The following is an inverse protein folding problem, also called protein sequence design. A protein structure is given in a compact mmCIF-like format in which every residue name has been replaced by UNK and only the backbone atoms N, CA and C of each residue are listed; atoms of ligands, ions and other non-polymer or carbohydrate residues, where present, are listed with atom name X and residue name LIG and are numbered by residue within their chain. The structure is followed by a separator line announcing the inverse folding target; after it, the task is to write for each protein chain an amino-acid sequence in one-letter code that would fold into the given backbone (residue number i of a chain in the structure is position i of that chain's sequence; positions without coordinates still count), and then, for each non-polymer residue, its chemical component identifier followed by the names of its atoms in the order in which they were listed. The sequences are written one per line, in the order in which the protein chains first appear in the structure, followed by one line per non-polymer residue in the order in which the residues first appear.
data_IF_041214520442
#
_entry.id   IF_041214520442
#
_cell.length_a   1.000
_cell.length_b   1.000
_cell.length_c   1.000
_cell.angle_alpha   90.00
_cell.angle_beta   90.00
_cell.angle_gamma   90.00
#
_symmetry.space_group_name_H-M   'P 1'
#
loop_
_entity.id
_entity.type
_entity.pdbx_description
1 polymer ?
#
# COMPACT_ATOMS: atom_id res chain seq x y z
N UNK A 1 6.23 3.37 25.83
CA UNK A 1 7.12 4.03 25.91
C UNK A 1 8.31 3.57 26.48
N UNK A 2 9.38 2.94 25.62
CA UNK A 2 10.94 2.73 25.70
C UNK A 2 12.12 4.19 26.26
N UNK A 3 12.02 4.85 27.72
CA UNK A 3 12.51 5.28 27.47
C UNK A 3 14.10 5.01 26.99
N UNK A 4 14.99 5.19 26.10
CA UNK A 4 16.61 4.52 26.13
C UNK A 4 17.16 5.63 27.51
N UNK A 5 17.93 5.12 28.20
CA UNK A 5 18.24 5.52 29.17
C UNK A 5 19.68 6.09 28.87
N UNK A 6 20.11 7.32 28.77
CA UNK A 6 21.47 8.03 28.42
C UNK A 6 22.47 7.39 29.21
N UNK A 7 22.79 6.35 28.33
CA UNK A 7 24.13 6.26 28.69
C UNK A 7 25.40 7.12 28.00
N UNK A 8 25.23 7.62 28.74
CA UNK A 8 27.05 8.32 28.72
C UNK A 8 27.74 7.29 28.91
N UNK A 9 29.10 7.52 28.22
CA UNK A 9 29.96 7.00 28.07
C UNK A 9 29.83 5.18 27.59
N UNK A 10 30.40 5.66 26.00
CA UNK A 10 30.63 4.32 24.94
C UNK A 10 31.95 5.29 25.27
N UNK A 11 33.07 3.71 25.58
CA UNK A 11 34.44 4.34 25.42
C UNK A 11 34.56 4.80 23.66
N UNK A 12 35.42 5.47 23.81
CA UNK A 12 35.82 6.19 21.70
C UNK A 12 36.94 4.91 21.26
N UNK A 13 36.62 3.38 21.63
CA UNK A 13 37.66 2.31 21.68
C UNK A 13 37.00 1.31 21.17
N UNK A 14 36.09 0.71 20.65
CA UNK A 14 35.88 -0.29 19.32
C UNK A 14 35.52 0.53 18.14
N UNK A 15 36.46 1.36 17.67
CA UNK A 15 35.79 1.21 15.92
C UNK A 15 35.50 -0.33 15.49
N UNK A 16 34.19 -0.74 15.56
CA UNK A 16 34.09 -1.55 14.41
C UNK A 16 34.22 -1.23 13.43
N UNK A 17 35.57 -2.36 12.68
CA UNK A 17 35.52 -2.48 11.16
C UNK A 17 34.27 -2.56 10.08
N UNK A 18 33.51 -3.81 10.53
CA UNK A 18 31.87 -3.97 9.79
C UNK A 18 31.57 -4.31 11.23
N UNK A 19 29.81 -4.24 10.82
CA UNK A 19 28.84 -5.24 11.39
C UNK A 19 27.94 -5.67 10.31
N UNK A 20 27.77 -7.18 10.75
CA UNK A 20 27.24 -7.84 9.84
C UNK A 20 26.02 -9.04 10.38
N UNK A 21 24.89 -8.90 9.94
CA UNK A 21 24.00 -9.24 10.64
C UNK A 21 22.55 -9.73 10.24
N UNK A 22 21.67 -10.80 10.67
CA UNK A 22 20.29 -11.05 10.55
C UNK A 22 19.72 -10.42 12.11
N UNK A 23 19.10 -9.57 11.93
CA UNK A 23 18.75 -9.38 13.31
C UNK A 23 17.28 -9.33 13.07
N UNK A 24 16.53 -9.79 14.65
CA UNK A 24 15.08 -10.42 14.46
C UNK A 24 13.98 -9.16 13.71
N UNK A 25 13.10 -9.39 13.24
CA UNK A 25 12.33 -9.16 11.96
C UNK A 25 11.62 -8.17 13.19
N UNK A 26 10.45 -9.37 14.04
CA UNK A 26 9.74 -9.09 14.83
C UNK A 26 9.73 -9.39 15.99
N UNK A 27 9.05 -8.79 16.69
CA UNK A 27 8.74 -9.27 18.55
C UNK A 27 7.13 -9.17 18.57
N UNK A 28 7.16 -10.17 19.29
CA UNK A 28 5.53 -10.84 20.18
C UNK A 28 5.46 -9.43 21.34
N UNK A 29 4.56 -8.43 21.19
CA UNK A 29 4.38 -7.05 22.07
C UNK A 29 3.13 -7.67 22.57
N UNK A 30 3.33 -8.43 23.96
CA UNK A 30 2.22 -8.39 25.12
C UNK A 30 0.77 -8.96 25.18
N UNK A 31 0.37 -9.73 26.20
CA UNK A 31 -0.30 -10.71 26.61
C UNK A 31 -2.04 -10.17 25.67
N UNK A 32 -2.37 -9.04 25.10
CA UNK A 32 -3.34 -8.80 24.66
C UNK A 32 -3.59 -9.45 23.23
N UNK A 33 -4.46 -10.30 23.60
CA UNK A 33 -4.73 -11.00 22.48
C UNK A 33 -5.92 -10.03 21.96
N UNK A 34 -5.40 -9.99 20.22
CA UNK A 34 -6.80 -9.51 19.10
C UNK A 34 -8.06 -10.77 19.74
N UNK A 35 -9.32 -9.83 19.55
CA UNK A 35 -10.37 -10.30 19.44
C UNK A 35 -10.58 -11.81 18.48
N UNK A 36 -9.24 -11.93 17.95
CA UNK A 36 -9.17 -13.29 16.71
C UNK A 36 -7.80 -14.13 17.73
N UNK A 37 -7.26 -13.97 18.63
CA UNK A 37 -7.11 -14.65 19.20
C UNK A 37 -4.94 -14.42 18.98
N UNK A 38 -4.99 -13.05 17.94
CA UNK A 38 -3.43 -13.40 16.97
C UNK A 38 -2.74 -12.34 18.49
N UNK A 39 -1.50 -12.64 18.59
CA UNK A 39 -0.38 -11.83 19.39
C UNK A 39 -0.06 -10.50 18.79
N UNK A 40 -0.41 -9.64 18.95
CA UNK A 40 0.57 -7.78 18.42
C UNK A 40 1.58 -8.69 18.61
N UNK A 41 2.30 -8.10 17.39
CA UNK A 41 3.79 -8.04 16.89
C UNK A 41 3.91 -6.80 16.40
N UNK A 42 5.54 -6.49 17.01
CA UNK A 42 5.99 -5.46 16.02
C UNK A 42 7.15 -5.49 15.86
N UNK A 43 7.79 -4.89 14.32
CA UNK A 43 8.75 -4.94 13.68
C UNK A 43 9.58 -3.81 14.63
N UNK A 44 10.80 -4.53 14.72
CA UNK A 44 12.11 -4.45 15.24
C UNK A 44 13.22 -4.15 14.26
N UNK A 45 13.38 -5.13 13.38
CA UNK A 45 14.40 -5.02 12.39
C UNK A 45 15.22 -3.58 12.35
N UNK A 46 14.57 -2.43 11.90
CA UNK A 46 14.85 -1.05 11.87
C UNK A 46 15.77 -0.33 13.12
N UNK A 47 15.34 -1.25 14.36
CA UNK A 47 15.84 -0.37 14.97
C UNK A 47 17.52 -0.79 15.67
N UNK A 48 17.85 -1.96 15.12
CA UNK A 48 18.97 -2.66 14.43
C UNK A 48 20.05 -1.83 13.43
N UNK A 49 18.96 -1.50 12.39
CA UNK A 49 20.12 -0.79 11.75
C UNK A 49 20.21 0.90 12.42
N UNK A 50 19.23 1.40 13.16
CA UNK A 50 19.64 2.44 13.62
C UNK A 50 20.73 3.00 14.76
N UNK A 51 20.82 1.62 15.28
CA UNK A 51 21.88 1.35 16.52
C UNK A 51 22.97 0.61 15.67
N UNK A 52 22.98 0.46 14.24
CA UNK A 52 24.51 0.17 13.69
C UNK A 52 24.62 1.68 13.28
N UNK A 53 24.14 2.24 12.82
CA UNK A 53 24.56 3.51 11.91
C UNK A 53 24.97 4.41 13.50
N UNK A 54 23.99 4.41 14.42
CA UNK A 54 24.76 5.30 15.88
C UNK A 54 26.48 4.42 16.07
N UNK A 55 26.58 3.29 16.05
CA UNK A 55 27.78 2.44 16.17
C UNK A 55 28.81 3.31 15.04
N UNK A 56 28.51 3.75 14.18
CA UNK A 56 29.52 4.27 12.99
C UNK A 56 30.82 3.70 12.31
N UNK A 57 30.09 1.96 11.75
CA UNK A 57 31.20 0.95 11.29
C UNK A 57 31.61 1.75 10.28
N UNK A 58 32.88 1.40 9.88
CA UNK A 58 33.24 1.50 8.31
C UNK A 58 31.95 0.27 7.49
N UNK A 59 32.31 -0.37 7.86
CA UNK A 59 31.19 -1.02 7.09
C UNK A 59 29.93 -1.53 7.60
N UNK A 60 28.91 -1.91 7.52
CA UNK A 60 27.32 -2.10 7.52
C UNK A 60 26.71 -3.05 6.41
N UNK A 61 26.10 -4.11 6.84
CA UNK A 61 25.49 -5.62 6.11
C UNK A 61 24.70 -6.30 6.76
N UNK A 62 23.46 -5.73 6.51
CA UNK A 62 22.02 -6.65 7.60
C UNK A 62 20.88 -6.96 6.19
N UNK A 63 20.38 -8.11 6.88
CA UNK A 63 19.53 -8.69 6.19
C UNK A 63 18.02 -8.60 6.83
N UNK A 64 17.30 -7.75 6.26
CA UNK A 64 15.67 -8.28 6.94
C UNK A 64 14.67 -7.57 5.75
N UNK A 65 13.40 -7.69 6.32
CA UNK A 65 11.72 -7.43 5.65
C UNK A 65 12.40 -6.38 4.50
N UNK A 66 12.00 -6.32 3.23
CA UNK A 66 12.11 -5.22 2.40
C UNK A 66 11.26 -4.28 1.91
N UNK A 67 9.84 -4.80 1.52
CA UNK A 67 9.12 -3.85 0.83
C UNK A 67 8.65 -2.63 1.63
N UNK A 68 8.09 -3.27 2.91
CA UNK A 68 7.35 -2.40 3.80
C UNK A 68 8.07 -1.13 4.15
N UNK A 69 9.48 -0.77 4.00
CA UNK A 69 10.22 0.20 4.58
C UNK A 69 10.60 0.49 3.20
N UNK A 70 10.97 0.09 2.32
CA UNK A 70 11.54 0.57 1.20
C UNK A 70 9.94 1.34 0.17
N UNK A 71 8.63 1.14 0.82
CA UNK A 71 7.77 1.53 0.59
C UNK A 71 6.86 2.11 1.45
N UNK A 72 7.78 2.55 2.50
CA UNK A 72 7.40 3.48 3.39
C UNK A 72 5.95 3.38 4.00
N UNK A 73 5.76 1.96 4.13
CA UNK A 73 4.69 1.38 4.60
C UNK A 73 4.36 0.84 6.52
N UNK A 74 3.59 1.05 6.72
CA UNK A 74 3.41 0.33 8.09
C UNK A 74 4.03 1.40 9.50
N UNK A 75 3.28 1.11 10.65
CA UNK A 75 3.68 2.11 11.71
C UNK A 75 5.39 1.96 11.99
N UNK A 76 6.19 2.99 12.14
CA UNK A 76 7.64 2.94 12.53
C UNK A 76 8.12 3.31 11.15
N UNK A 77 7.59 2.93 10.15
CA UNK A 77 8.88 2.21 8.82
C UNK A 77 9.02 3.79 7.63
N UNK A 78 7.92 5.17 7.83
CA UNK A 78 8.12 5.98 7.27
C UNK A 78 8.86 6.88 7.30
N UNK A 79 9.62 7.09 8.02
CA UNK A 79 10.57 8.12 8.39
C UNK A 79 11.79 7.21 8.11
N UNK A 80 11.95 6.37 8.66
CA UNK A 80 13.30 5.45 8.53
C UNK A 80 13.42 4.97 6.93
N UNK A 81 11.94 4.66 6.43
CA UNK A 81 12.46 3.98 5.05
C UNK A 81 12.76 5.39 4.11
N UNK A 82 12.10 6.64 4.21
CA UNK A 82 12.60 7.73 3.60
C UNK A 82 14.17 7.60 3.95
N UNK A 83 14.58 8.30 5.17
CA UNK A 83 15.66 8.40 5.63
C UNK A 83 17.04 7.26 5.08
N UNK A 84 16.43 6.20 5.22
CA UNK A 84 17.42 4.59 4.74
C UNK A 84 17.70 4.22 3.41
N UNK A 85 16.68 5.04 2.26
CA UNK A 85 16.68 5.02 0.93
C UNK A 85 17.35 6.13 0.46
N UNK A 86 17.77 7.11 0.95
CA UNK A 86 18.15 8.72 0.70
C UNK A 86 19.19 8.59 1.64
N UNK A 87 20.11 7.42 2.28
CA UNK A 87 20.94 7.46 3.24
C UNK A 87 22.40 7.84 2.19
N UNK A 88 23.25 9.10 2.06
CA UNK A 88 24.49 9.15 1.15
C UNK A 88 25.67 7.63 1.57
N UNK A 89 25.74 7.17 2.96
CA UNK A 89 26.41 5.91 2.73
C UNK A 89 25.74 4.76 1.91
N UNK A 90 24.15 4.50 1.82
CA UNK A 90 23.70 3.67 1.40
C UNK A 90 24.46 3.24 -0.06
N UNK A 91 25.78 2.20 -0.21
CA UNK A 91 26.23 1.89 -1.39
C UNK A 91 25.79 0.39 -2.08
N UNK A 92 24.74 -0.18 -1.57
CA UNK A 92 24.04 -1.24 -1.98
C UNK A 92 23.02 -1.77 -1.86
N UNK A 93 21.80 -2.02 -2.46
CA UNK A 93 20.76 -2.79 -1.71
C UNK A 93 20.21 -3.69 -2.90
N UNK A 94 20.29 -5.02 -2.23
CA UNK A 94 19.61 -6.47 -2.74
C UNK A 94 18.62 -6.90 -2.61
N UNK A 95 17.73 -6.78 -3.48
CA UNK A 95 16.25 -6.97 -3.03
C UNK A 95 15.89 -8.25 -3.94
N UNK A 96 15.30 -9.11 -2.75
CA UNK A 96 14.71 -10.58 -2.92
C UNK A 96 13.46 -10.59 -2.92
N UNK A 97 12.62 -10.50 -3.86
CA UNK A 97 11.07 -10.78 -3.85
C UNK A 97 10.43 -12.20 -3.24
N UNK A 98 11.04 -12.87 -3.70
CA UNK A 98 10.85 -14.03 -2.84
C UNK A 98 12.01 -14.76 -2.09
N UNK A 99 11.71 -14.91 -0.65
CA UNK A 99 12.51 -14.85 0.37
C UNK A 99 13.32 -16.06 0.56
N UNK A 100 12.51 -16.75 -0.56
CA UNK A 100 12.93 -18.51 -0.31
C UNK A 100 14.41 -18.39 -1.43
N UNK A 101 15.00 -17.65 -1.67
CA UNK A 101 15.95 -17.68 -2.78
C UNK A 101 17.30 -17.40 -2.00
N UNK A 102 16.87 -17.14 -0.82
CA UNK A 102 17.82 -16.50 0.68
C UNK A 102 17.84 -17.53 1.97
N UNK A 103 16.48 -17.97 2.25
CA UNK A 103 15.96 -18.55 2.96
C UNK A 103 15.06 -20.17 2.96
N UNK A 104 15.53 -20.61 2.54
CA UNK A 104 14.73 -22.20 1.56
C UNK A 104 13.25 -22.35 2.42
N UNK A 105 13.37 -22.11 3.66
CA UNK A 105 12.05 -22.75 4.36
C UNK A 105 11.19 -21.69 5.02
N UNK A 106 11.78 -20.52 4.79
CA UNK A 106 10.78 -19.38 5.18
C UNK A 106 10.45 -18.42 4.24
N UNK A 107 8.48 -18.16 4.29
CA UNK A 107 8.26 -17.38 3.59
C UNK A 107 7.97 -15.97 3.57
N UNK A 108 8.51 -14.85 3.69
CA UNK A 108 8.22 -13.49 4.24
C UNK A 108 7.56 -13.01 2.78
N UNK A 109 6.21 -12.85 3.05
CA UNK A 109 5.82 -12.05 1.78
C UNK A 109 6.22 -10.51 1.47
N UNK A 110 7.05 -9.85 2.40
CA UNK A 110 7.61 -8.95 1.70
C UNK A 110 8.81 -8.61 1.12
N UNK A 111 9.38 -9.88 0.55
CA UNK A 111 10.81 -10.28 0.43
C UNK A 111 11.73 -10.12 1.66
N UNK A 112 12.74 -9.91 0.95
CA UNK A 112 13.99 -9.46 1.99
C UNK A 112 14.96 -8.58 0.69
N UNK A 113 15.91 -7.91 2.07
CA UNK A 113 16.55 -6.63 1.41
C UNK A 113 18.03 -6.99 2.24
N UNK A 114 19.13 -7.13 1.19
CA UNK A 114 20.42 -6.90 1.89
C UNK A 114 20.95 -5.80 1.88
N UNK A 115 21.33 -5.11 2.71
CA UNK A 115 20.95 -3.17 3.04
C UNK A 115 22.84 -3.61 3.38
N UNK A 116 23.39 -3.03 2.33
CA UNK A 116 25.04 -2.64 2.73
C UNK A 116 25.92 -1.45 2.43
N UNK A 117 25.98 -0.59 3.74
CA UNK A 117 26.74 0.84 3.92
C UNK A 117 28.08 0.73 3.53
N UNK A 118 28.83 1.91 3.53
CA UNK A 118 29.96 2.18 3.50
C UNK A 118 29.93 3.64 4.16
N UNK A 119 30.73 3.92 5.07
CA UNK A 119 30.89 5.63 5.51
C UNK A 119 31.60 5.86 4.89
N UNK A 120 32.41 5.49 3.96
CA UNK A 120 32.99 6.71 3.43
C UNK A 120 32.16 7.25 2.38
N UNK A 121 31.61 6.68 1.42
CA UNK A 121 30.15 6.50 0.61
C UNK A 121 29.80 8.03 0.94
N UNK A 122 29.83 9.34 0.40
CA UNK A 122 29.31 10.58 0.36
C UNK A 122 28.18 10.80 -0.57
N UNK A 123 27.81 9.67 -1.50
CA UNK A 123 27.33 10.66 -2.58
C UNK A 123 25.66 9.79 -2.16
N UNK A 124 24.83 10.13 -2.41
CA UNK A 124 22.83 9.50 -2.71
C UNK A 124 23.19 8.83 -4.06
N UNK A 125 22.47 7.59 -3.82
CA UNK A 125 22.56 6.80 -4.80
C UNK A 125 23.10 5.61 -4.43
N UNK A 126 22.73 4.24 -5.18
CA UNK A 126 23.65 2.96 -4.62
C UNK A 126 23.05 2.21 -5.74
N UNK A 127 24.22 1.23 -5.32
CA UNK A 127 24.36 -0.19 -6.75
C UNK A 127 22.48 -0.67 -6.54
N UNK A 128 21.94 -0.89 -6.68
CA UNK A 128 20.80 -1.64 -6.80
C UNK A 128 21.20 -3.35 -7.66
N UNK A 129 20.78 -4.09 -6.54
CA UNK A 129 20.59 -5.59 -6.82
C UNK A 129 19.33 -6.45 -6.90
N UNK A 130 18.74 -7.10 -7.89
CA UNK A 130 17.22 -7.43 -7.89
C UNK A 130 17.37 -9.01 -8.14
N UNK A 131 17.61 -9.84 -7.82
CA UNK A 131 16.94 -11.33 -7.83
C UNK A 131 15.77 -11.72 -8.05
N UNK A 132 15.32 -12.45 -9.23
CA UNK A 132 14.18 -12.96 -8.58
C UNK A 132 14.36 -14.90 -9.63
N UNK A 133 13.88 -15.70 -9.58
CA UNK A 133 14.49 -17.54 -9.78
C UNK A 133 15.79 -17.51 -10.39
N UNK A 134 16.72 -17.12 -9.43
CA UNK A 134 18.21 -17.25 -9.56
C UNK A 134 18.73 -16.35 -10.39
N UNK A 135 17.97 -15.40 -11.19
CA UNK A 135 18.19 -14.41 -12.17
C UNK A 135 19.11 -12.84 -11.31
N UNK A 136 19.79 -12.56 -11.37
CA UNK A 136 20.06 -11.19 -10.82
C UNK A 136 20.43 -10.47 -11.89
N UNK A 137 20.00 -9.29 -11.77
CA UNK A 137 19.94 -7.80 -12.25
C UNK A 137 20.61 -6.99 -11.56
N UNK A 138 21.35 -6.06 -12.25
CA UNK A 138 22.12 -5.37 -11.26
C UNK A 138 22.12 -3.66 -12.07
N UNK A 139 21.63 -2.64 -11.31
CA UNK A 139 21.79 -1.42 -12.13
C UNK A 139 22.43 -0.58 -11.05
N UNK A 140 22.15 1.04 -11.19
CA UNK A 140 22.25 1.87 -10.20
C UNK A 140 20.92 2.48 -10.30
N UNK A 141 20.86 2.74 -9.37
CA UNK A 141 19.55 3.57 -8.82
C UNK A 141 20.28 4.72 -7.86
N UNK A 142 19.36 5.86 -8.37
CA UNK A 142 19.77 7.61 -7.77
C UNK A 142 18.54 7.39 -6.60
N UNK A 143 19.07 8.15 -5.84
CA UNK A 143 18.35 8.17 -4.36
C UNK A 143 16.75 9.03 -4.69
N UNK A 144 15.76 8.27 -4.55
CA UNK A 144 14.54 8.85 -5.22
C UNK A 144 14.03 10.36 -4.60
N UNK A 145 14.66 10.65 -3.59
CA UNK A 145 13.97 11.79 -2.74
C UNK A 145 12.72 11.48 -2.02
N UNK A 146 11.73 11.73 -2.30
CA UNK A 146 9.78 11.86 -1.76
C UNK A 146 9.72 10.60 -2.60
N UNK A 147 10.07 10.43 -3.86
CA UNK A 147 9.36 9.52 -4.39
C UNK A 147 9.52 8.01 -4.28
N UNK A 148 8.77 6.91 -5.14
CA UNK A 148 8.77 6.00 -4.50
C UNK A 148 9.97 5.17 -5.77
N UNK A 149 10.88 4.52 -4.84
CA UNK A 149 11.37 3.38 -5.58
C UNK A 149 11.06 2.25 -6.05
N UNK A 150 10.73 2.37 -7.11
CA UNK A 150 10.60 1.15 -7.91
C UNK A 150 10.87 -0.06 -8.27
N UNK A 151 10.62 -1.38 -7.79
CA UNK A 151 11.16 -2.54 -7.35
C UNK A 151 12.14 -3.50 -8.42
N UNK A 152 11.01 -3.57 -8.81
CA UNK A 152 10.90 -4.25 -10.33
C UNK A 152 12.12 -3.48 -11.20
N UNK A 153 13.17 -3.80 -11.62
CA UNK A 153 14.09 -3.23 -13.07
C UNK A 153 13.33 -2.96 -14.01
N UNK A 154 12.49 -4.06 -14.76
CA UNK A 154 11.74 -4.06 -15.33
C UNK A 154 10.66 -2.76 -15.73
N UNK A 155 10.52 -2.61 -14.24
CA UNK A 155 9.30 -1.31 -14.39
C UNK A 155 9.43 -0.14 -14.00
N UNK A 156 11.24 -0.15 -14.11
CA UNK A 156 11.22 1.57 -13.71
C UNK A 156 10.98 2.55 -14.34
N UNK A 157 11.15 2.72 -15.93
CA UNK A 157 10.97 3.55 -16.63
C UNK A 157 9.15 4.18 -16.69
N UNK A 158 8.06 2.97 -16.47
CA UNK A 158 6.91 3.30 -16.22
C UNK A 158 6.48 4.12 -15.02
N UNK A 159 7.50 3.50 -13.71
CA UNK A 159 7.79 4.01 -12.80
C UNK A 159 7.39 5.73 -12.57
N UNK A 160 8.89 5.62 -13.30
CA UNK A 160 9.62 7.31 -13.67
C UNK A 160 8.19 7.74 -14.57
N UNK A 161 7.71 7.69 -15.49
CA UNK A 161 6.84 8.45 -16.50
C UNK A 161 5.51 8.39 -15.54
N UNK A 162 5.10 7.52 -14.30
CA UNK A 162 3.78 7.69 -13.64
C UNK A 162 4.29 9.21 -12.56
N UNK A 163 5.49 8.97 -11.72
CA UNK A 163 5.52 10.03 -10.99
C UNK A 163 6.10 11.34 -11.67
N UNK A 164 6.57 11.09 -12.58
CA UNK A 164 6.90 13.04 -13.35
C UNK A 164 5.69 13.14 -14.20
N UNK A 165 4.56 12.41 -15.01
CA UNK A 165 3.57 13.19 -15.04
C UNK A 165 2.69 13.62 -13.75
N UNK A 166 2.42 12.52 -13.29
CA UNK A 166 1.34 12.85 -11.67
C UNK A 166 1.93 14.64 -11.37
N UNK A 167 3.63 14.23 -11.09
CA UNK A 167 3.50 15.47 -10.12
C UNK A 167 3.62 16.81 -10.87
N UNK A 168 3.39 16.78 -12.02
CA UNK A 168 3.62 18.21 -12.98
C UNK A 168 1.61 18.04 -13.36
N UNK A 169 0.80 17.35 -13.10
CA UNK A 169 -0.75 17.57 -13.85
C UNK A 169 -1.54 17.01 -13.32
N UNK A 170 -1.30 16.28 -11.99
CA UNK A 170 -2.41 15.37 -10.90
C UNK A 170 -1.89 15.37 -9.93
N UNK A 171 -2.66 14.21 -8.93
CA UNK A 171 -2.43 14.21 -7.37
C UNK A 171 -1.98 12.55 -7.44
N UNK A 172 -1.66 12.27 -6.53
CA UNK A 172 -1.73 10.68 -6.38
C UNK A 172 -3.11 10.28 -5.40
N UNK A 173 -3.57 9.28 -5.98
CA UNK A 173 -4.88 8.43 -5.23
C UNK A 173 -4.85 8.51 -4.11
N UNK A 174 -3.35 8.40 -3.32
CA UNK A 174 -3.32 8.14 -1.77
C UNK A 174 -3.73 9.04 -0.96
N UNK A 175 -3.33 9.79 -1.22
CA UNK A 175 -3.94 11.81 -0.83
C UNK A 175 -5.69 11.48 -0.70
N UNK A 176 -6.08 11.27 -1.37
CA UNK A 176 -8.33 10.86 -1.83
C UNK A 176 -8.29 9.60 -0.55
N UNK A 177 -7.61 8.67 -0.47
CA UNK A 177 -8.01 7.52 -0.15
C UNK A 177 -8.37 7.84 1.87
N UNK A 178 -9.83 7.58 1.73
CA UNK A 178 -10.05 7.61 3.15
C UNK A 178 -10.34 6.60 4.13
N UNK A 179 -10.13 7.04 5.53
CA UNK A 179 -9.85 6.48 6.46
C UNK A 179 -10.98 4.92 6.58
N UNK A 180 -10.02 3.49 6.56
CA UNK A 180 -10.65 2.60 6.81
C UNK A 180 -11.94 2.05 8.00
N UNK A 181 -11.74 3.61 9.30
CA UNK A 181 -12.92 3.47 9.86
C UNK A 181 -13.94 4.59 9.63
N UNK A 182 -13.98 5.17 8.10
CA UNK A 182 -14.72 6.21 7.78
C UNK A 182 -16.10 6.58 8.73
N UNK A 183 -16.55 5.30 8.78
CA UNK A 183 -18.16 5.31 9.54
C UNK A 183 -18.45 5.03 10.93
N UNK A 184 -17.25 4.67 11.23
CA UNK A 184 -17.10 3.70 12.59
C UNK A 184 -18.04 2.45 12.51
N UNK A 185 -18.19 1.76 11.35
CA UNK A 185 -18.86 0.40 11.78
C UNK A 185 -17.57 -0.51 11.97
N UNK A 186 -17.37 -1.12 13.09
CA UNK A 186 -16.42 -2.22 13.44
C UNK A 186 -16.80 -3.67 12.27
N UNK A 187 -16.41 -4.62 12.75
CA UNK A 187 -15.80 -5.84 11.98
C UNK A 187 -17.19 -6.68 12.43
N UNK A 188 -17.45 -6.43 13.54
CA UNK A 188 -18.18 -7.44 14.69
C UNK A 188 -19.52 -6.85 14.57
N UNK A 189 -19.78 -5.96 13.75
CA UNK A 189 -20.59 -4.59 14.28
C UNK A 189 -22.61 -5.59 14.70
N UNK A 190 -22.48 -6.18 13.25
CA UNK A 190 -23.62 -6.96 12.89
C UNK A 190 -23.97 -7.89 14.10
N UNK A 191 -22.63 -8.78 14.53
CA UNK A 191 -22.71 -9.50 15.93
C UNK A 191 -23.05 -8.88 17.06
N UNK A 192 -22.78 -7.50 16.77
CA UNK A 192 -23.20 -7.11 18.33
C UNK A 192 -24.17 -6.26 18.27
N UNK A 193 -24.56 -5.84 17.24
CA UNK A 193 -25.98 -5.21 16.94
C UNK A 193 -27.06 -5.91 16.06
N UNK A 194 -27.87 -7.61 16.50
CA UNK A 194 -28.33 -7.46 15.55
C UNK A 194 -29.89 -7.07 15.56
N UNK A 195 -29.97 -6.49 16.55
CA UNK A 195 -31.10 -5.49 16.36
C UNK A 195 -31.59 -3.88 15.67
N UNK A 196 -30.03 -4.13 15.30
CA UNK A 196 -30.11 -2.49 14.62
C UNK A 196 -29.54 -2.87 12.98
N UNK A 197 -29.78 -4.14 12.42
CA UNK A 197 -29.40 -4.32 11.00
C UNK A 197 -30.57 -5.67 10.79
N UNK A 198 -31.12 -5.68 9.79
CA UNK A 198 -31.43 -6.52 8.53
C UNK A 198 -31.30 -6.78 7.52
N UNK A 199 -31.28 -8.21 7.06
CA UNK A 199 -30.76 -8.68 5.27
C UNK A 199 -31.30 -7.87 4.65
N UNK A 200 -30.61 -7.25 3.33
CA UNK A 200 -31.13 -6.16 2.54
C UNK A 200 -31.21 -6.98 1.34
N UNK A 201 -32.51 -6.74 0.96
CA UNK A 201 -33.14 -7.24 -0.46
C UNK A 201 -32.91 -6.43 -1.43
N UNK A 202 -32.17 -7.03 -2.73
CA UNK A 202 -32.05 -6.32 -3.88
C UNK A 202 -33.05 -5.71 -4.57
N UNK A 203 -32.82 -4.48 -4.49
CA UNK A 203 -34.47 -3.45 -5.40
C UNK A 203 -35.09 -3.12 -4.10
N UNK A 204 -34.77 -3.54 -2.88
CA UNK A 204 -36.06 -3.36 -1.74
C UNK A 204 -36.06 -1.40 -1.52
N UNK A 205 -37.34 -0.98 -1.48
CA UNK A 205 -37.43 0.65 -1.36
C UNK A 205 -36.82 0.62 0.43
N UNK A 206 -35.74 1.67 0.46
CA UNK A 206 -35.33 2.25 1.46
C UNK A 206 -36.56 3.50 2.51
N UNK A 207 -37.04 3.34 3.88
CA UNK A 207 -37.44 4.17 4.58
C UNK A 207 -36.78 5.64 4.06
N UNK A 208 -36.96 7.05 5.02
CA UNK A 208 -36.11 7.90 4.62
C UNK A 208 -34.86 8.26 5.13
N UNK A 209 -34.93 7.30 6.34
CA UNK A 209 -33.61 7.28 7.26
C UNK A 209 -32.88 5.91 7.57
N UNK A 210 -33.33 5.22 6.11
CA UNK A 210 -32.70 3.99 6.08
C UNK A 210 -31.28 3.99 5.37
N UNK A 211 -30.58 3.38 5.39
CA UNK A 211 -29.78 3.18 4.58
C UNK A 211 -28.86 1.72 4.22
N UNK A 212 -28.59 1.80 3.15
CA UNK A 212 -27.52 0.32 2.57
C UNK A 212 -26.72 0.45 4.07
N UNK A 213 -25.70 -1.16 4.22
CA UNK A 213 -24.84 -1.14 4.97
C UNK A 213 -23.70 -2.44 4.38
N UNK A 214 -22.67 -2.32 3.52
CA UNK A 214 -22.13 -2.63 3.38
C UNK A 214 -21.02 -3.38 4.27
N UNK A 215 -21.31 -4.23 5.40
CA UNK A 215 -19.90 -4.93 6.42
C UNK A 215 -20.57 -6.21 6.24
N UNK A 216 -19.30 -7.23 7.15
CA UNK A 216 -18.92 -8.08 7.96
C UNK A 216 -20.45 -8.48 8.65
N UNK A 217 -21.01 -9.96 8.23
CA UNK A 217 -21.63 -10.80 8.90
C UNK A 217 -21.39 -11.23 10.63
N UNK A 218 -19.93 -11.35 10.52
CA UNK A 218 -18.89 -11.22 12.26
C UNK A 218 -17.66 -10.63 11.87
N UNK A 219 -17.14 -10.99 12.77
CA UNK A 219 -15.15 -10.68 12.68
C UNK A 219 -14.99 -12.19 12.33
N UNK A 220 -13.28 -11.80 12.18
CA UNK A 220 -12.88 -12.89 11.98
C UNK A 220 -12.70 -13.20 10.64
N UNK A 221 -11.84 -14.36 10.19
CA UNK A 221 -11.49 -14.71 9.32
C UNK A 221 -12.10 -15.37 8.15
N UNK A 222 -13.59 -15.87 9.22
CA UNK A 222 -14.61 -16.41 8.88
C UNK A 222 -16.09 -15.69 8.53
N UNK A 223 -15.86 -14.17 8.79
CA UNK A 223 -16.62 -13.07 8.35
C UNK A 223 -16.78 -13.03 6.99
N UNK A 224 -17.64 -12.60 6.83
CA UNK A 224 -17.99 -12.29 4.81
C UNK A 224 -18.75 -10.94 5.05
N UNK A 225 -18.57 -10.16 3.75
CA UNK A 225 -19.08 -8.71 3.68
C UNK A 225 -20.34 -9.16 2.99
N UNK A 226 -21.53 -8.50 3.63
CA UNK A 226 -23.24 -8.67 2.99
C UNK A 226 -23.45 -7.03 3.33
N UNK A 227 -24.48 -7.45 2.29
CA UNK A 227 -25.53 -6.18 2.67
C UNK A 227 -26.35 -6.10 3.47
N UNK A 228 -26.87 -4.91 4.17
CA UNK A 228 -27.78 -4.88 5.02
C UNK A 228 -28.42 -3.49 5.12
N UNK A 229 -29.26 -3.59 5.58
CA UNK A 229 -30.17 -2.19 6.04
C UNK A 229 -30.30 -1.61 7.46
N UNK A 230 -29.72 -0.96 7.31
CA UNK A 230 -29.69 0.10 8.89
C UNK A 230 -30.48 1.18 8.57
N UNK A 231 -30.63 2.35 10.15
CA UNK A 231 -30.70 3.52 10.65
C UNK A 231 -29.93 4.09 10.01
N UNK A 232 -30.17 5.68 9.41
CA UNK A 232 -28.46 6.37 9.20
C UNK A 232 -27.80 6.54 10.43
N UNK A 233 -28.33 6.85 11.84
CA UNK A 233 -28.02 7.14 13.02
C UNK A 233 -27.38 5.71 13.21
N UNK A 234 -26.69 4.88 12.35
CA UNK A 234 -25.84 4.00 13.52
C UNK A 234 -24.48 4.37 13.00
N UNK A 235 -24.82 5.73 11.73
CA UNK A 235 -23.00 6.00 11.16
C UNK A 235 -22.62 7.39 11.81
N UNK A 236 -21.93 7.20 12.83
CA UNK A 236 -21.45 8.13 14.36
C UNK A 236 -20.13 9.05 13.37
N UNK A 237 -19.85 8.94 12.29
CA UNK A 237 -18.26 9.99 11.70
C UNK A 237 -18.61 9.46 10.39
N UNK A 238 -17.88 10.50 9.46
CA UNK A 238 -17.86 10.37 8.28
C UNK A 238 -19.16 11.02 7.25
N UNK A 239 -20.38 11.71 8.15
CA UNK A 239 -21.87 11.81 7.74
C UNK A 239 -21.49 12.56 6.58
N UNK A 240 -20.57 13.33 6.25
CA UNK A 240 -20.51 14.42 4.68
C UNK A 240 -20.23 13.47 3.94
N UNK A 241 -19.96 11.98 4.02
CA UNK A 241 -19.64 10.99 2.82
C UNK A 241 -20.68 10.43 2.34
N UNK A 242 -21.77 10.54 3.47
CA UNK A 242 -23.01 9.06 3.47
C UNK A 242 -23.46 9.66 2.48
N UNK A 243 -23.78 10.76 1.71
CA UNK A 243 -24.96 11.36 1.05
C UNK A 243 -23.88 11.83 -0.21
N UNK A 244 -22.68 10.64 -0.51
CA UNK A 244 -21.89 10.81 -1.71
C UNK A 244 -21.98 9.64 -2.04
N UNK A 245 -21.64 9.58 -3.86
CA UNK A 245 -21.44 8.21 -4.47
C UNK A 245 -19.81 7.84 -3.79
N UNK A 246 -19.32 6.52 -3.90
CA UNK A 246 -18.29 5.81 -3.59
C UNK A 246 -17.53 5.18 -4.33
N UNK A 247 -16.57 4.91 -4.56
CA UNK A 247 -15.95 4.06 -5.31
C UNK A 247 -14.92 3.00 -3.76
N UNK A 248 -15.11 1.72 -3.74
CA UNK A 248 -15.00 1.09 -2.40
C UNK A 248 -13.53 -0.17 -3.06
N UNK A 249 -12.98 -0.21 -2.17
CA UNK A 249 -12.29 -1.49 -2.69
C UNK A 249 -12.03 -2.63 -1.01
N UNK A 250 -11.78 -3.80 -1.57
CA UNK A 250 -11.55 -4.35 0.22
C UNK A 250 -10.19 -4.17 0.76
N UNK A 251 -10.61 -4.10 1.96
CA UNK A 251 -9.73 -4.01 3.39
C UNK A 251 -8.39 -5.00 3.43
N UNK A 252 -8.83 -6.02 2.75
CA UNK A 252 -7.84 -7.22 2.67
C UNK A 252 -6.93 -7.66 1.35
N UNK A 253 -7.51 -7.27 0.74
CA UNK A 253 -6.64 -7.31 -0.74
C UNK A 253 -6.84 -5.41 -1.64
N UNK A 254 -6.13 -4.49 -0.67
CA UNK A 254 -6.34 -3.01 -1.39
C UNK A 254 -6.18 -3.06 -2.86
N UNK A 255 -6.70 -2.06 -3.54
CA UNK A 255 -5.95 -2.47 -5.09
C UNK A 255 -6.87 -2.95 -5.75
N UNK A 256 -7.48 -4.43 -5.90
CA UNK A 256 -7.19 -5.14 -6.84
C UNK A 256 -7.05 -6.06 -7.43
N UNK A 257 -5.41 -6.14 -7.08
CA UNK A 257 -4.14 -6.31 -7.92
C UNK A 257 -4.61 -7.68 -8.35
N UNK A 258 -4.99 -9.02 -7.16
CA UNK A 258 -5.48 -9.97 -7.71
C UNK A 258 -6.94 -10.90 -8.07
N UNK A 259 -7.93 -9.13 -7.96
CA UNK A 259 -9.45 -9.86 -7.79
C UNK A 259 -9.77 -8.50 -8.95
N UNK A 260 -9.84 -8.70 -10.01
CA UNK A 260 -11.15 -7.69 -10.38
C UNK A 260 -12.40 -7.22 -9.93
N UNK A 261 -12.49 -8.16 -9.28
CA UNK A 261 -14.08 -7.91 -8.42
C UNK A 261 -14.25 -7.58 -7.32
N UNK A 262 -12.96 -6.77 -6.62
CA UNK A 262 -12.97 -6.18 -5.54
C UNK A 262 -13.27 -4.74 -5.56
N UNK A 263 -13.05 -3.93 -6.60
CA UNK A 263 -13.74 -2.57 -6.58
C UNK A 263 -15.22 -2.77 -7.03
N UNK A 264 -15.67 -1.76 -5.83
CA UNK A 264 -17.45 -1.46 -5.90
C UNK A 264 -17.53 -0.09 -5.83
N UNK A 265 -18.94 0.35 -7.11
CA UNK A 265 -19.62 1.70 -6.73
C UNK A 265 -20.58 1.35 -5.89
N UNK A 266 -20.67 2.37 -4.37
CA UNK A 266 -21.85 2.63 -3.92
C UNK A 266 -22.48 3.95 -3.86
N UNK A 267 -23.72 4.06 -3.88
CA UNK A 267 -24.48 4.99 -4.52
C UNK A 267 -24.54 6.38 -2.69
N UNK A 268 -25.13 6.77 -3.20
CA UNK A 268 -25.08 8.09 -1.91
C UNK A 268 -26.24 7.37 -0.88
N UNK A 269 -26.72 6.97 -1.09
CA UNK A 269 -27.51 6.45 0.49
C UNK A 269 -26.92 4.61 1.24
N UNK A 270 -25.62 4.80 0.72
CA UNK A 270 -24.84 3.59 0.88
C UNK A 270 -23.87 4.01 2.07
N UNK A 271 -23.36 3.47 3.31
CA UNK A 271 -21.91 2.71 3.91
C UNK A 271 -21.64 1.54 3.96
N UNK A 272 -20.79 1.82 5.14
CA UNK A 272 -19.73 0.31 4.38
C UNK A 272 -18.83 0.53 5.97
N UNK A 273 -18.53 -0.82 6.37
CA UNK A 273 -17.82 -1.33 7.51
C UNK A 273 -15.92 -1.81 7.52
N UNK A 274 -15.44 -2.09 8.39
CA UNK A 274 -14.14 -1.92 8.48
C UNK A 274 -13.22 -3.26 7.51
N UNK A 275 -14.47 -3.73 6.28
CA UNK A 275 -13.73 -4.77 5.21
C UNK A 275 -13.96 -3.78 4.34
N UNK A 276 -13.95 -2.75 3.80
CA UNK A 276 -14.10 -2.20 2.81
C UNK A 276 -13.23 -0.46 3.57
N UNK A 277 -12.17 0.19 2.24
CA UNK A 277 -12.25 1.33 2.23
C UNK A 277 -12.40 2.06 0.91
N UNK A 278 -12.82 3.50 0.76
CA UNK A 278 -13.04 4.12 -0.14
C UNK A 278 -11.90 4.65 -1.06
N UNK A 279 -11.88 4.36 -1.89
CA UNK A 279 -10.75 5.16 -2.57
C UNK A 279 -10.87 6.59 -3.24
N UNK A 280 -12.16 6.57 -3.22
CA UNK A 280 -12.80 8.24 -3.30
C UNK A 280 -14.22 8.17 -3.59
N UNK A 281 -14.81 9.38 -3.11
CA UNK A 281 -15.70 9.47 -3.12
C UNK A 281 -16.44 11.14 -4.15
N UNK A 282 -17.73 11.16 -4.66
CA UNK A 282 -18.09 11.89 -6.04
C UNK A 282 -19.59 12.35 -5.79
N UNK A 283 -19.49 13.57 -6.05
CA UNK A 283 -21.17 14.40 -5.92
C UNK A 283 -22.27 13.64 -6.78
N UNK A 284 -21.61 12.99 -7.76
CA UNK A 284 -23.06 12.37 -9.11
C UNK A 284 -22.22 10.37 -8.80
N UNK A 285 -23.17 10.24 -9.44
CA UNK A 285 -23.34 8.64 -10.21
C UNK A 285 -21.95 8.49 -11.35
N UNK A 286 -22.31 9.41 -12.01
CA UNK A 286 -21.41 9.60 -13.25
C UNK A 286 -20.01 9.91 -12.93
N UNK A 287 -19.58 10.62 -12.16
CA UNK A 287 -17.98 10.46 -12.00
C UNK A 287 -17.74 9.33 -11.37
N UNK A 288 -18.60 8.45 -10.38
CA UNK A 288 -18.01 7.60 -9.54
C UNK A 288 -18.23 6.09 -10.25
N UNK A 289 -18.75 6.29 -11.56
CA UNK A 289 -18.96 5.72 -12.60
C UNK A 289 -17.46 5.73 -13.33
N UNK A 290 -17.02 6.49 -13.79
CA UNK A 290 -16.04 6.90 -14.63
C UNK A 290 -14.68 6.70 -13.78
N UNK A 291 -14.88 7.07 -12.45
CA UNK A 291 -13.65 6.82 -11.92
C UNK A 291 -13.71 5.32 -11.27
N UNK A 292 -14.53 4.45 -11.36
CA UNK A 292 -14.33 2.75 -11.76
C UNK A 292 -13.94 2.25 -12.47
N UNK A 293 -14.39 2.73 -13.76
CA UNK A 293 -13.76 2.37 -15.36
C UNK A 293 -12.24 3.06 -15.52
N UNK A 294 -12.07 3.87 -14.90
CA UNK A 294 -10.41 4.41 -14.92
C UNK A 294 -9.84 3.25 -13.94
N UNK A 295 -10.13 2.75 -12.66
CA UNK A 295 -9.96 2.02 -11.57
C UNK A 295 -9.56 0.33 -12.77
N UNK A 296 -10.41 0.27 -13.52
CA UNK A 296 -10.82 -1.42 -13.97
C UNK A 296 -9.69 -1.15 -15.73
N UNK A 297 -9.24 0.03 -15.62
CA UNK A 297 -8.33 -0.19 -16.89
C UNK A 297 -6.85 -0.82 -16.87
N UNK A 298 -5.97 -1.83 -17.36
CA UNK A 298 -4.77 -2.57 -17.10
C UNK A 298 -3.40 -1.40 -16.50
N UNK A 299 -3.39 -0.08 -16.90
CA UNK A 299 -2.76 0.20 -16.34
C UNK A 299 -2.86 0.62 -15.24
N UNK A 300 -4.11 1.08 -14.96
CA UNK A 300 -4.25 1.58 -13.35
C UNK A 300 -4.38 0.70 -12.35
N UNK A 301 -4.80 -1.01 -12.57
CA UNK A 301 -4.68 -2.33 -12.35
C UNK A 301 -2.63 -2.56 -11.79
N UNK A 302 -2.03 -1.69 -12.76
CA UNK A 302 -0.67 -1.91 -13.10
C UNK A 302 0.00 -1.01 -12.04
N UNK A 303 -0.67 -0.15 -11.88
CA UNK A 303 -0.17 1.15 -10.95
C UNK A 303 -0.32 0.49 -9.42
N UNK A 304 -1.52 -0.01 -9.23
CA UNK A 304 -1.80 -0.90 -7.92
C UNK A 304 -0.74 -1.80 -7.41
N UNK A 305 0.10 -2.40 -8.37
CA UNK A 305 1.43 -3.26 -7.93
C UNK A 305 2.47 -2.60 -8.16
N UNK A 306 2.67 -1.59 -8.12
CA UNK A 306 4.35 -0.84 -8.30
C UNK A 306 4.45 -0.45 -6.43
N UNK A 307 3.70 -0.98 -5.87
CA UNK A 307 3.90 -0.70 -4.09
C UNK A 307 2.91 -1.94 -3.11
N UNK A 308 3.15 -1.93 -1.66
CA UNK A 308 2.66 -3.37 -1.02
C UNK A 308 1.05 -3.29 -0.87
N UNK A 309 0.66 -4.23 -0.67
CA UNK A 309 -1.28 -4.35 -0.25
C UNK A 309 -1.21 -3.98 0.76
N UNK A 310 -0.48 -2.95 1.27
CA UNK A 310 -0.79 -2.35 2.80
C UNK A 310 -1.73 -1.13 3.06
N UNK A 311 -2.73 -0.91 3.49
CA UNK A 311 -2.95 0.48 3.78
C UNK A 311 -2.54 1.61 3.62
N UNK A 312 -1.60 1.22 4.22
CA UNK A 312 -0.67 2.41 4.55
C UNK A 312 0.49 3.18 3.03
N UNK A 313 0.04 2.12 2.41
CA UNK A 313 1.17 2.08 0.74
C UNK A 313 -0.76 2.27 -0.27
N UNK A 314 -1.46 2.00 -0.17
CA UNK A 314 -2.36 2.30 -1.10
C UNK A 314 -2.63 3.09 -1.93
N UNK A 315 -2.44 3.20 -3.39
CA UNK A 315 -2.68 3.67 -4.66
C UNK A 315 -1.79 4.82 -4.45
N UNK A 316 -0.93 4.71 -3.53
CA UNK A 316 0.77 5.84 -3.61
C UNK A 316 1.57 5.92 -4.81
N UNK A 317 1.57 4.88 -6.09
CA UNK A 317 1.54 5.16 -7.23
C UNK A 317 0.81 5.47 -8.21
N UNK A 318 -0.48 5.38 -7.74
CA UNK A 318 -1.78 5.44 -8.58
C UNK A 318 -1.69 6.94 -9.25
N UNK A 319 -1.97 7.62 -10.27
CA UNK A 319 -2.56 8.34 -10.71
C UNK A 319 -3.88 8.97 -10.12
N UNK A 320 -4.12 10.07 -9.86
CA UNK A 320 -5.62 10.81 -9.32
C UNK A 320 -5.46 11.96 -10.64
N UNK A 321 -6.57 11.59 -11.43
CA UNK A 321 -7.01 12.64 -12.50
C UNK A 321 -7.56 13.95 -12.06
N UNK A 322 -7.91 13.76 -10.86
CA UNK A 322 -8.86 15.19 -9.98
C UNK A 322 -10.13 15.10 -10.46
N UNK A 323 -10.30 15.04 -11.64
CA UNK A 323 -11.85 15.47 -11.73
C UNK A 323 -11.72 14.17 -13.06
N UNK A 324 -12.92 13.87 -12.67
CA UNK A 324 -13.92 12.94 -13.47
C UNK A 324 -15.49 12.55 -14.41
N UNK A 325 -15.72 14.04 -14.32
CA UNK A 325 -16.49 14.23 -15.24
C UNK A 325 -16.34 13.89 -16.73
N UNK A 326 -17.86 14.11 -17.84
CA UNK A 326 -17.63 13.74 -18.78
C UNK A 326 -16.88 15.03 -19.57
N UNK A 327 -16.66 16.08 -18.66
CA UNK A 327 -16.17 17.37 -19.25
C UNK A 327 -14.67 18.05 -19.01
N UNK A 328 -14.09 16.60 -18.32
CA UNK A 328 -12.81 16.87 -17.67
C UNK A 328 -11.60 17.34 -18.37
N UNK A 329 -11.90 17.44 -19.93
CA UNK A 329 -10.87 17.54 -21.03
C UNK A 329 -9.21 16.79 -21.11
N UNK A 330 -9.07 15.38 -20.21
CA UNK A 330 -8.13 14.50 -19.76
C UNK A 330 -8.32 13.55 -20.86
N UNK A 331 -9.63 12.80 -20.35
CA UNK A 331 -9.92 11.36 -20.59
C UNK A 331 -11.55 11.50 -21.47
N UNK A 332 -11.57 11.29 -22.43
CA UNK A 332 -13.38 10.52 -22.96
C UNK A 332 -13.11 9.11 -22.32
N UNK A 333 -14.49 9.35 -21.49
CA UNK A 333 -14.72 8.03 -20.55
C UNK A 333 -15.84 7.22 -21.83
N UNK A 334 -16.34 7.68 -23.19
CA UNK A 334 -17.31 6.70 -24.26
C UNK A 334 -16.07 6.33 -24.91
N UNK A 335 -14.92 6.52 -25.10
CA UNK A 335 -13.93 5.84 -25.93
C UNK A 335 -13.03 4.88 -25.04
N UNK A 336 -11.99 3.92 -25.50
CA UNK A 336 -11.22 3.50 -25.19
C UNK A 336 -10.10 4.24 -23.90
N UNK A 337 -10.65 3.98 -22.70
CA UNK A 337 -9.92 4.95 -21.74
C UNK A 337 -7.96 4.30 -21.26
N UNK A 338 -8.24 3.20 -21.44
CA UNK A 338 -7.01 2.51 -21.61
C UNK A 338 -5.68 2.86 -22.63
N UNK A 339 -5.69 2.99 -24.02
CA UNK A 339 -5.12 3.13 -24.39
C UNK A 339 -4.88 4.90 -24.13
N UNK A 340 -6.06 5.82 -23.94
CA UNK A 340 -5.45 7.00 -23.73
C UNK A 340 -4.59 7.20 -22.08
N UNK A 341 -4.80 6.61 -21.90
CA UNK A 341 -3.98 6.48 -20.42
C UNK A 341 -2.15 6.25 -20.82
N UNK A 342 -2.11 4.73 -21.43
CA UNK A 342 -1.32 4.97 -22.09
C UNK A 342 -0.47 6.16 -23.06
N UNK A 343 -1.19 6.69 -23.63
CA UNK A 343 -0.41 7.67 -24.51
C UNK A 343 -0.18 9.03 -23.43
N UNK A 344 -1.21 8.72 -22.28
CA UNK A 344 -1.23 10.35 -21.82
C UNK A 344 0.22 9.94 -20.79
N UNK A 345 0.31 8.38 -20.52
CA UNK A 345 1.68 8.84 -19.76
C UNK A 345 2.95 8.25 -20.06
N UNK A 346 2.77 8.35 -21.76
CA UNK A 346 3.87 7.60 -22.58
C UNK A 346 4.75 6.34 -22.59
N UNK A 347 3.47 5.04 -22.36
CA UNK A 347 3.51 3.64 -22.45
C UNK A 347 3.58 3.31 -24.00
N UNK A 348 4.54 2.97 -24.06
CA UNK A 348 4.95 2.40 -25.27
C UNK A 348 4.70 1.22 -25.63
N UNK A 349 4.39 0.51 -26.61
CA UNK A 349 4.37 -1.14 -26.94
C UNK A 349 5.01 -2.26 -26.38
N UNK A 350 6.42 -1.58 -25.47
CA UNK A 350 7.16 -3.22 -25.00
C UNK A 350 6.68 -2.58 -23.49
N UNK A 351 6.00 -1.36 -22.87
CA UNK A 351 5.73 -1.49 -21.86
C UNK A 351 4.33 -1.66 -21.76
N UNK A 352 3.69 -1.83 -22.62
CA UNK A 352 2.20 -2.40 -22.11
C UNK A 352 2.51 -3.97 -22.57
N UNK A 353 3.18 -4.70 -22.61
CA UNK A 353 3.14 -6.38 -23.13
C UNK A 353 4.09 -6.27 -21.71
N UNK A 354 4.82 -5.52 -20.82
CA UNK A 354 5.13 -5.85 -19.80
C UNK A 354 3.93 -5.82 -18.47
N UNK A 355 3.17 -4.72 -18.85
CA UNK A 355 1.85 -4.63 -18.40
C UNK A 355 0.84 -5.49 -18.30
N UNK A 356 0.77 -6.45 -19.30
CA UNK A 356 -0.05 -7.33 -19.54
C UNK A 356 0.21 -8.34 -18.95
N UNK A 357 1.45 -9.00 -18.77
CA UNK A 357 1.99 -10.16 -18.50
C UNK A 357 2.16 -10.28 -16.78
N UNK A 358 2.52 -8.78 -16.53
CA UNK A 358 2.35 -8.64 -14.79
C UNK A 358 0.80 -9.16 -14.34
N UNK A 359 -0.24 -8.25 -15.56
CA UNK A 359 -1.43 -8.53 -14.43
C UNK A 359 -1.85 -9.77 -14.76
N UNK A 360 -1.33 -11.02 -15.93
CA UNK A 360 -1.70 -12.19 -15.93
C UNK A 360 -1.03 -13.69 -15.01
N UNK A 361 0.20 -13.18 -14.82
CA UNK A 361 1.01 -13.45 -13.95
C UNK A 361 0.36 -13.70 -12.28
N UNK A 362 -0.73 -12.47 -12.10
CA UNK A 362 -0.91 -12.49 -10.73
C UNK A 362 -2.26 -12.78 -10.57
N UNK A 363 -2.65 -13.81 -11.90
CA UNK A 363 -4.19 -14.30 -11.81
C UNK A 363 -4.34 -15.90 -11.38
N UNK A 364 -2.60 -15.65 -11.46
CA UNK A 364 -2.57 -17.58 -11.29
C UNK A 364 -2.51 -18.04 -9.30
#
# INVERSE_FOLDING_TARGET
MFRLASYGFLPKCFGSHAIIGNPPYQVVVAQKETANGQKAVVNVFHYFQMLSDQLQPRYSSLIYPAVRWIHRSGKGLIEFGLKQINDPHLARLHFYPQSNEVFREVGIADGLSVVFKDREKQKAGFDYLYTKNGVTTATHAEAPGENMLVLDPEAVTIGENIQHITAQRFAFLHDAVLPRSLFSIESNFVENHPDKVRPYRKGEALAADEIKLLTNDKAGKAGRARWYVAKEEVVTTGKEHLRRWKVVVSSANAGGQKRSNQLEVLDDRSAFGRSRVALKTFATEREARNFFAYCQTDFIRYTFLLTDESLSSLAKMVPDLLDYSDDNGVIDYAGDVNAQLYDLFGIDSSMQRLIARTLDGNQS
#
